data_IF_521107849344
#
_entry.id   IF_521107849344
#
_cell.length_a   1.000
_cell.length_b   1.000
_cell.length_c   1.000
_cell.angle_alpha   90.00
_cell.angle_beta   90.00
_cell.angle_gamma   90.00
#
_symmetry.space_group_name_H-M   'P 1'
#
loop_
_entity.id
_entity.type
_entity.pdbx_description
1 polymer ?
#
# COMPACT_ATOMS: atom_id res chain seq x y z
N UNK A 1 55.01 56.73 -40.54
CA UNK A 1 54.81 56.95 -39.03
C UNK A 1 54.12 56.27 -38.80
N UNK A 2 55.01 55.24 -38.06
CA UNK A 2 55.71 55.19 -36.19
C UNK A 2 53.61 54.80 -35.20
N UNK A 3 54.46 53.58 -34.95
CA UNK A 3 53.76 53.34 -33.38
C UNK A 3 52.13 52.64 -33.64
N UNK A 4 51.71 51.94 -32.62
CA UNK A 4 52.23 51.32 -31.66
C UNK A 4 51.71 49.68 -31.24
N UNK A 5 52.43 49.07 -30.35
CA UNK A 5 51.50 47.78 -29.85
C UNK A 5 50.88 47.99 -29.13
N UNK A 6 49.58 47.67 -28.32
CA UNK A 6 49.54 47.35 -26.77
C UNK A 6 48.79 46.46 -27.09
N UNK A 7 49.05 44.92 -26.47
CA UNK A 7 48.63 43.82 -25.76
C UNK A 7 48.26 44.20 -23.77
N UNK A 8 46.21 44.34 -24.02
CA UNK A 8 45.81 44.31 -22.89
C UNK A 8 44.59 43.17 -23.19
N UNK A 9 44.52 41.76 -22.66
CA UNK A 9 44.64 41.17 -22.02
C UNK A 9 43.49 41.58 -20.87
N UNK A 10 42.32 40.37 -20.74
CA UNK A 10 42.36 39.32 -19.60
C UNK A 10 40.65 39.78 -19.13
N UNK A 11 39.65 39.08 -19.26
CA UNK A 11 38.36 38.44 -18.39
C UNK A 11 37.60 38.91 -18.98
N UNK A 12 36.62 38.40 -20.35
CA UNK A 12 35.37 38.37 -20.18
C UNK A 12 34.85 37.05 -19.45
N UNK A 13 34.21 37.27 -18.03
CA UNK A 13 33.41 36.81 -17.15
C UNK A 13 32.26 35.90 -17.87
N UNK A 14 32.24 34.94 -18.69
CA UNK A 14 31.16 34.19 -19.28
C UNK A 14 30.57 33.16 -18.24
N UNK A 15 30.21 33.58 -17.18
CA UNK A 15 29.29 33.27 -16.08
C UNK A 15 27.84 33.57 -16.31
N UNK A 16 27.04 33.22 -17.98
CA UNK A 16 25.48 33.10 -18.02
C UNK A 16 25.06 31.50 -18.17
N UNK A 17 24.98 31.03 -17.22
CA UNK A 17 24.04 29.49 -17.22
C UNK A 17 23.19 29.01 -16.00
N UNK A 18 24.33 29.18 -15.30
CA UNK A 18 23.75 28.45 -13.63
C UNK A 18 22.25 29.26 -12.95
N UNK A 19 22.10 30.73 -12.97
CA UNK A 19 21.54 31.66 -12.32
C UNK A 19 19.42 30.98 -12.15
N UNK A 20 19.71 30.46 -13.56
CA UNK A 20 18.00 29.97 -13.32
C UNK A 20 17.84 28.86 -12.91
N UNK A 21 18.90 28.21 -12.94
CA UNK A 21 18.39 26.49 -12.00
C UNK A 21 18.20 26.78 -10.53
N UNK A 22 19.57 27.90 -9.97
CA UNK A 22 19.51 27.73 -8.16
C UNK A 22 17.89 28.84 -8.19
N UNK A 23 17.95 29.76 -8.81
CA UNK A 23 16.06 30.27 -8.57
C UNK A 23 14.94 29.39 -8.58
N UNK A 24 14.99 28.47 -9.68
CA UNK A 24 14.17 27.19 -9.86
C UNK A 24 14.27 26.41 -8.56
N UNK A 25 15.31 26.02 -8.05
CA UNK A 25 15.65 25.04 -6.70
C UNK A 25 15.10 26.01 -5.46
N UNK A 26 15.46 27.25 -5.53
CA UNK A 26 14.63 28.34 -4.32
C UNK A 26 13.59 28.20 -4.34
N UNK A 27 12.50 28.09 -5.40
CA UNK A 27 11.29 28.94 -6.00
C UNK A 27 10.52 27.36 -5.02
N UNK A 28 10.59 26.02 -6.00
CA UNK A 28 10.45 25.11 -4.99
C UNK A 28 10.53 24.47 -3.79
N UNK A 29 11.61 25.01 -2.87
CA UNK A 29 12.24 24.74 -1.45
C UNK A 29 10.85 25.73 -0.42
N UNK A 30 10.10 26.79 -1.09
CA UNK A 30 9.75 27.93 -0.38
C UNK A 30 7.92 27.47 -0.46
N UNK A 31 7.83 26.15 -1.26
CA UNK A 31 6.61 25.88 -1.53
C UNK A 31 5.92 25.16 0.11
N UNK A 32 5.31 25.76 1.02
CA UNK A 32 4.62 25.10 1.88
C UNK A 32 3.77 23.74 2.27
N UNK A 33 2.96 23.77 1.15
CA UNK A 33 2.63 21.96 0.84
C UNK A 33 3.54 20.65 0.48
N UNK A 34 3.50 19.82 0.83
CA UNK A 34 4.43 18.74 1.34
C UNK A 34 4.54 18.04 -0.53
N UNK A 35 3.43 17.89 -1.21
CA UNK A 35 3.40 16.92 -2.16
C UNK A 35 3.24 18.33 -3.27
N UNK A 36 3.01 19.46 -3.04
CA UNK A 36 3.41 20.64 -4.35
C UNK A 36 5.03 20.77 -4.40
N UNK A 37 5.51 20.37 -3.18
CA UNK A 37 6.94 20.81 -3.67
C UNK A 37 7.77 19.60 -3.91
N UNK A 38 7.52 18.42 -3.81
CA UNK A 38 7.76 17.35 -4.41
C UNK A 38 7.09 17.64 -5.95
N UNK A 39 6.31 17.45 -6.21
CA UNK A 39 5.62 17.47 -7.52
C UNK A 39 6.80 18.75 -8.28
N UNK A 40 7.00 19.67 -7.59
CA UNK A 40 7.99 20.69 -8.31
C UNK A 40 9.58 20.43 -8.54
N UNK A 41 10.08 19.91 -7.69
CA UNK A 41 10.98 19.21 -7.49
C UNK A 41 11.34 18.21 -8.98
N UNK A 42 10.51 17.37 -8.75
CA UNK A 42 10.19 16.56 -9.79
C UNK A 42 10.18 16.80 -11.09
N UNK A 43 9.10 17.97 -11.45
CA UNK A 43 9.77 18.66 -12.81
C UNK A 43 10.60 19.35 -13.50
N UNK A 44 11.56 19.98 -12.35
CA UNK A 44 12.76 20.71 -12.30
C UNK A 44 14.02 20.12 -12.66
N UNK A 45 13.81 18.90 -12.21
CA UNK A 45 14.68 17.18 -12.73
C UNK A 45 14.66 16.75 -14.10
N UNK A 46 13.58 16.98 -14.62
CA UNK A 46 13.06 16.28 -15.76
C UNK A 46 13.53 17.26 -16.94
N UNK A 47 13.64 18.43 -16.54
CA UNK A 47 13.95 19.40 -17.60
C UNK A 47 15.62 19.62 -17.58
N UNK A 48 16.33 19.29 -16.40
CA UNK A 48 17.77 18.89 -16.61
C UNK A 48 17.88 17.94 -17.45
N UNK A 49 17.27 16.80 -17.34
CA UNK A 49 17.94 15.43 -17.89
C UNK A 49 17.83 15.21 -19.32
N UNK A 50 17.26 16.63 -20.03
CA UNK A 50 17.15 16.30 -21.55
C UNK A 50 18.33 17.64 -22.36
N UNK A 51 19.34 17.16 -22.28
CA UNK A 51 20.09 18.52 -23.46
C UNK A 51 19.53 18.68 -24.69
N UNK A 52 18.36 19.48 -25.00
CA UNK A 52 17.81 19.64 -26.07
C UNK A 52 16.94 20.49 -26.15
N UNK A 53 17.29 22.18 -26.54
CA UNK A 53 16.49 23.41 -26.91
C UNK A 53 15.38 22.54 -27.97
N UNK A 54 14.30 23.64 -27.54
CA UNK A 54 13.20 23.49 -28.37
C UNK A 54 13.14 24.35 -29.87
N UNK A 55 12.40 23.82 -31.05
CA UNK A 55 12.43 24.67 -31.91
C UNK A 55 11.70 23.80 -32.73
N UNK A 56 10.25 24.33 -33.38
CA UNK A 56 9.19 23.06 -33.67
C UNK A 56 9.29 23.14 -35.53
N UNK A 57 9.00 21.48 -35.82
CA UNK A 57 8.58 21.21 -37.04
C UNK A 57 7.44 20.25 -36.97
N UNK A 58 6.09 20.76 -37.90
CA UNK A 58 5.07 20.15 -38.01
C UNK A 58 4.84 19.10 -39.24
N UNK A 59 4.30 17.96 -39.07
CA UNK A 59 3.60 17.22 -39.85
C UNK A 59 4.20 15.65 -40.65
N UNK A 60 3.86 14.78 -41.01
CA UNK A 60 2.33 14.06 -40.94
C UNK A 60 2.86 12.34 -41.05
N UNK A 61 1.79 11.90 -41.14
CA UNK A 61 1.23 10.81 -41.47
C UNK A 61 1.21 9.48 -39.99
N UNK A 62 -0.38 9.03 -40.12
CA UNK A 62 -0.83 8.05 -39.54
C UNK A 62 -0.22 6.84 -40.49
N UNK A 63 0.18 5.68 -39.05
CA UNK A 63 -0.07 4.35 -40.03
C UNK A 63 0.21 3.57 -38.31
N UNK A 64 -1.19 3.21 -37.93
CA UNK A 64 -1.38 2.03 -36.52
C UNK A 64 -1.32 0.85 -37.80
N UNK A 65 -0.62 0.39 -37.49
CA UNK A 65 -0.66 -1.56 -36.74
C UNK A 65 -0.26 -1.79 -35.56
N UNK A 66 -1.55 -2.53 -34.82
CA UNK A 66 -1.51 -3.57 -34.33
C UNK A 66 -0.91 -3.76 -32.58
N UNK A 67 -1.18 -4.70 -32.10
CA UNK A 67 -1.10 -5.34 -30.68
C UNK A 67 -0.66 -4.77 -29.57
N UNK A 68 -1.54 -4.36 -28.93
CA UNK A 68 -1.36 -3.99 -27.79
C UNK A 68 -0.97 -5.00 -26.68
N UNK A 69 0.57 -5.42 -26.86
CA UNK A 69 1.33 -6.34 -25.70
C UNK A 69 0.94 -5.59 -24.33
N UNK A 70 -0.15 -5.78 -23.27
CA UNK A 70 0.21 -5.27 -21.74
C UNK A 70 1.59 -5.35 -21.78
N UNK A 71 2.16 -4.68 -20.50
CA UNK A 71 3.56 -4.68 -20.82
C UNK A 71 3.82 -6.02 -19.53
N UNK A 72 4.22 -6.74 -19.68
CA UNK A 72 4.20 -8.04 -18.54
C UNK A 72 4.61 -7.25 -17.38
N UNK A 73 3.86 -7.66 -16.27
CA UNK A 73 3.92 -6.95 -15.02
C UNK A 73 5.22 -7.78 -14.59
N UNK A 74 6.08 -6.56 -14.67
CA UNK A 74 7.18 -7.34 -13.85
C UNK A 74 7.47 -8.14 -12.25
N UNK A 75 7.13 -9.79 -12.64
CA UNK A 75 7.41 -10.13 -10.99
C UNK A 75 8.28 -9.16 -10.65
N UNK A 76 8.32 -8.10 -9.55
CA UNK A 76 9.48 -8.27 -8.50
C UNK A 76 9.74 -9.20 -8.16
N UNK A 77 10.73 -10.53 -8.26
CA UNK A 77 10.97 -11.28 -7.46
C UNK A 77 11.96 -10.39 -6.35
N UNK A 78 11.59 -10.58 -5.07
CA UNK A 78 11.51 -9.80 -3.88
C UNK A 78 12.71 -11.20 -3.50
N UNK A 79 13.86 -10.50 -3.47
CA UNK A 79 15.10 -11.10 -3.03
C UNK A 79 15.44 -11.65 -1.20
N UNK A 80 15.63 -12.23 -1.00
CA UNK A 80 15.91 -12.52 0.21
C UNK A 80 16.80 -11.20 1.46
N UNK A 81 17.73 -11.04 0.52
CA UNK A 81 18.51 -9.88 1.24
C UNK A 81 17.31 -8.29 1.36
N UNK A 82 16.65 -7.95 0.28
CA UNK A 82 15.40 -7.02 0.14
C UNK A 82 14.54 -7.27 1.17
N UNK A 83 13.79 -8.40 1.72
CA UNK A 83 13.09 -8.83 2.36
C UNK A 83 13.28 -8.29 3.90
N UNK A 84 14.68 -8.92 4.20
CA UNK A 84 15.81 -8.72 5.53
C UNK A 84 15.33 -7.37 6.23
N UNK A 85 14.96 -7.84 7.65
CA UNK A 85 14.61 -6.52 8.21
C UNK A 85 13.44 -5.41 7.98
N UNK A 86 12.87 -5.62 6.99
CA UNK A 86 11.22 -5.40 6.42
C UNK A 86 10.24 -6.03 7.63
N UNK A 87 9.94 -5.67 8.50
CA UNK A 87 8.82 -5.57 9.57
C UNK A 87 7.43 -5.45 8.60
N UNK A 88 7.15 -6.12 7.24
CA UNK A 88 5.62 -5.90 6.77
C UNK A 88 4.68 -6.02 8.19
N UNK A 89 3.79 -5.20 8.32
CA UNK A 89 2.57 -5.09 8.94
C UNK A 89 1.79 -6.15 8.04
N UNK A 90 1.33 -7.67 8.62
CA UNK A 90 0.40 -8.53 7.74
C UNK A 90 -0.97 -7.13 8.07
N UNK A 91 -1.06 -7.42 6.60
CA UNK A 91 -2.73 -6.85 6.03
C UNK A 91 -3.61 -7.51 6.64
N UNK A 92 -3.53 -6.69 8.21
CA UNK A 92 -4.62 -7.90 8.51
C UNK A 92 -6.58 -6.88 8.68
N UNK A 93 -7.02 -8.16 7.80
CA UNK A 93 -8.08 -8.31 7.17
C UNK A 93 -9.09 -7.78 8.61
N UNK A 94 -9.08 -6.57 8.67
CA UNK A 94 -9.95 -6.53 10.02
C UNK A 94 -11.48 -6.73 10.08
N UNK A 95 -11.53 -7.88 10.19
CA UNK A 95 -13.39 -8.58 10.36
C UNK A 95 -13.74 -8.68 12.02
N UNK A 96 -14.11 -7.93 12.14
CA UNK A 96 -14.92 -7.53 13.81
C UNK A 96 -15.82 -9.13 14.25
N UNK A 97 -16.66 -8.94 12.67
CA UNK A 97 -17.61 -9.93 13.14
C UNK A 97 -17.60 -10.68 11.97
N UNK A 98 -17.62 -11.89 12.05
CA UNK A 98 -18.03 -13.13 10.78
C UNK A 98 -18.68 -14.02 11.19
N UNK A 99 -19.71 -14.16 10.40
CA UNK A 99 -20.86 -15.29 10.07
C UNK A 99 -20.51 -16.43 9.68
N UNK A 100 -20.77 -17.91 10.01
CA UNK A 100 -20.60 -18.95 9.77
C UNK A 100 -21.88 -20.13 10.36
N UNK A 101 -21.99 -20.99 9.49
CA UNK A 101 -23.17 -21.87 9.82
C UNK A 101 -22.37 -23.24 10.34
N UNK A 102 -23.28 -24.03 11.10
CA UNK A 102 -22.81 -25.21 11.96
C UNK A 102 -22.99 -25.89 11.24
N UNK A 103 -21.82 -27.01 11.06
CA UNK A 103 -21.74 -28.01 10.31
C UNK A 103 -21.71 -29.41 11.31
N UNK A 104 -21.57 -29.44 12.73
CA UNK A 104 -22.11 -29.77 14.00
C UNK A 104 -21.68 -29.42 15.24
N UNK A 105 -22.25 -29.84 16.15
CA UNK A 105 -22.30 -29.82 17.68
C UNK A 105 -21.81 -30.81 18.39
N UNK A 106 -20.82 -31.08 19.17
CA UNK A 106 -20.26 -31.54 19.67
C UNK A 106 -20.69 -31.29 21.32
N UNK A 107 -20.76 -31.90 22.38
CA UNK A 107 -20.73 -31.56 23.95
C UNK A 107 -20.04 -32.74 24.54
N UNK A 108 -18.50 -32.28 25.29
CA UNK A 108 -17.85 -33.10 26.35
C UNK A 108 -18.61 -33.73 27.49
N UNK A 109 -17.62 -34.36 28.10
CA UNK A 109 -18.13 -34.67 29.83
C UNK A 109 -18.19 -33.71 30.51
N UNK A 110 -17.85 -32.25 30.93
CA UNK A 110 -18.17 -31.54 31.33
C UNK A 110 -19.23 -30.33 30.81
N UNK A 111 -19.94 -30.57 29.88
CA UNK A 111 -21.02 -29.80 29.12
C UNK A 111 -20.39 -28.77 28.04
N UNK A 112 -19.04 -28.51 28.13
CA UNK A 112 -18.93 -27.56 26.89
C UNK A 112 -18.72 -27.95 25.47
N UNK A 113 -19.13 -26.89 24.60
CA UNK A 113 -19.83 -27.39 23.29
C UNK A 113 -18.36 -27.13 22.56
N UNK A 114 -18.02 -28.35 21.32
CA UNK A 114 -17.19 -27.91 20.63
C UNK A 114 -18.16 -27.66 19.44
N UNK A 115 -17.96 -26.93 18.29
CA UNK A 115 -18.62 -26.19 16.84
C UNK A 115 -17.51 -26.29 15.58
N UNK A 116 -18.10 -27.56 14.82
CA UNK A 116 -17.66 -27.25 13.67
C UNK A 116 -18.83 -26.70 12.31
N UNK A 117 -17.62 -26.04 11.89
CA UNK A 117 -17.97 -25.19 10.52
C UNK A 117 -18.24 -25.75 9.38
N UNK A 118 -19.17 -25.05 8.50
CA UNK A 118 -18.88 -26.04 6.84
C UNK A 118 -17.74 -24.89 6.50
N UNK A 119 -17.16 -23.78 6.57
CA UNK A 119 -15.67 -23.81 6.16
C UNK A 119 -14.42 -24.60 6.61
N UNK A 120 -15.00 -25.59 8.08
CA UNK A 120 -13.66 -25.96 8.07
C UNK A 120 -13.39 -25.89 9.98
N UNK A 121 -13.37 -24.52 9.92
CA UNK A 121 -12.78 -24.49 11.15
C UNK A 121 -13.98 -25.04 12.54
N UNK A 122 -12.76 -25.02 13.75
CA UNK A 122 -13.04 -26.00 14.89
C UNK A 122 -13.09 -24.48 15.99
N UNK A 123 -13.90 -24.51 16.67
CA UNK A 123 -14.12 -23.65 17.71
C UNK A 123 -14.95 -24.41 19.05
N UNK A 124 -14.22 -23.91 20.57
CA UNK A 124 -14.64 -24.52 21.26
C UNK A 124 -14.94 -23.61 22.57
N UNK A 125 -16.52 -24.19 23.07
CA UNK A 125 -16.45 -23.24 24.36
C UNK A 125 -15.83 -23.41 25.85
N UNK A 126 -15.42 -22.16 26.11
CA UNK A 126 -13.93 -21.72 27.28
C UNK A 126 -15.08 -21.86 28.36
N UNK A 127 -15.90 -20.99 28.66
CA UNK A 127 -16.65 -20.86 29.76
C UNK A 127 -17.81 -22.01 30.38
N UNK A 128 -18.28 -21.84 31.58
CA UNK A 128 -19.60 -22.89 31.38
C UNK A 128 -20.78 -22.11 30.84
N UNK A 129 -21.18 -21.47 31.01
CA UNK A 129 -22.57 -20.60 30.29
C UNK A 129 -23.21 -21.72 29.97
N UNK A 130 -24.44 -22.40 29.75
CA UNK A 130 -25.06 -22.49 29.15
C UNK A 130 -25.56 -21.72 27.49
N UNK A 131 -25.65 -22.19 26.61
CA UNK A 131 -25.92 -21.88 25.20
C UNK A 131 -26.29 -23.17 24.69
N UNK A 132 -27.35 -22.95 23.82
CA UNK A 132 -28.09 -23.85 22.80
C UNK A 132 -27.95 -23.77 21.15
N UNK A 133 -26.98 -24.65 21.01
CA UNK A 133 -27.07 -24.68 19.73
C UNK A 133 -27.02 -25.89 18.46
N UNK A 134 -27.44 -25.86 17.12
CA UNK A 134 -27.67 -27.31 16.39
C UNK A 134 -27.09 -26.79 14.96
N UNK A 135 -26.70 -27.37 14.38
CA UNK A 135 -26.74 -28.28 13.17
C UNK A 135 -27.27 -27.17 12.24
N UNK A 136 -26.88 -26.53 11.19
CA UNK A 136 -27.62 -25.76 10.86
C UNK A 136 -27.64 -24.16 10.79
N UNK A 137 -27.37 -23.54 12.27
CA UNK A 137 -27.29 -22.53 12.78
C UNK A 137 -26.86 -21.49 12.04
N UNK A 138 -27.51 -20.63 11.77
CA UNK A 138 -25.85 -19.86 11.40
C UNK A 138 -25.92 -18.93 12.94
N UNK A 139 -24.42 -18.62 13.18
CA UNK A 139 -24.02 -17.74 14.07
C UNK A 139 -22.87 -16.68 13.50
N UNK A 140 -22.46 -16.01 14.33
CA UNK A 140 -21.30 -15.00 14.21
C UNK A 140 -20.07 -15.33 15.32
N UNK A 141 -19.16 -14.70 15.04
CA UNK A 141 -17.89 -15.08 15.86
C UNK A 141 -17.48 -13.37 15.77
N UNK A 142 -17.19 -13.12 16.84
CA UNK A 142 -16.71 -11.32 17.11
C UNK A 142 -15.88 -11.63 17.95
N UNK A 143 -14.52 -10.09 17.75
CA UNK A 143 -13.73 -9.99 18.70
C UNK A 143 -14.19 -9.62 20.15
N UNK A 144 -13.68 -10.33 21.33
CA UNK A 144 -13.69 -9.99 22.75
C UNK A 144 -12.94 -9.13 23.07
N UNK A 145 -13.27 -8.67 24.58
CA UNK A 145 -12.11 -8.15 24.90
C UNK A 145 -10.63 -8.98 25.49
N UNK A 146 -9.46 -7.93 25.28
CA UNK A 146 -8.31 -9.19 25.54
C UNK A 146 -8.35 -9.76 24.71
N UNK A 147 -8.16 -9.91 23.20
CA UNK A 147 -8.29 -10.88 22.60
C UNK A 147 -8.98 -12.52 22.65
N UNK A 148 -10.13 -12.22 23.25
CA UNK A 148 -10.83 -13.30 23.14
C UNK A 148 -11.79 -13.39 22.23
N UNK A 149 -12.95 -14.27 21.91
CA UNK A 149 -14.09 -14.36 20.74
C UNK A 149 -15.12 -14.13 21.37
N UNK A 150 -16.14 -14.28 20.88
CA UNK A 150 -17.81 -14.05 21.45
C UNK A 150 -18.26 -14.98 20.34
N UNK A 151 -18.96 -15.74 20.22
CA UNK A 151 -19.83 -16.23 19.84
C UNK A 151 -21.50 -16.07 19.90
N UNK A 152 -21.94 -15.66 19.23
CA UNK A 152 -23.67 -15.18 19.14
C UNK A 152 -24.43 -15.73 17.84
N UNK A 153 -25.65 -15.33 17.70
CA UNK A 153 -26.78 -15.13 17.11
C UNK A 153 -27.73 -14.22 16.88
N UNK A 154 -28.03 -14.27 15.94
CA UNK A 154 -29.12 -12.72 15.89
C UNK A 154 -30.41 -12.17 16.68
N UNK A 155 -31.11 -13.76 16.36
CA UNK A 155 -32.31 -14.01 17.28
C UNK A 155 -32.27 -13.96 18.77
N UNK A 156 -30.66 -14.06 19.59
CA UNK A 156 -30.62 -13.63 20.85
C UNK A 156 -29.52 -12.99 21.24
N UNK A 157 -29.72 -12.22 22.56
CA UNK A 157 -28.82 -11.08 23.30
C UNK A 157 -28.01 -11.70 23.88
N UNK A 158 -27.44 -12.99 23.75
CA UNK A 158 -26.57 -13.58 25.06
C UNK A 158 -25.53 -14.65 23.68
N UNK A 159 -24.25 -14.51 24.15
CA UNK A 159 -22.98 -14.66 23.75
C UNK A 159 -22.19 -15.51 24.41
N UNK A 160 -21.50 -16.72 23.92
CA UNK A 160 -20.59 -17.27 24.91
C UNK A 160 -18.94 -17.12 24.19
N UNK A 161 -18.34 -17.27 25.35
CA UNK A 161 -16.60 -17.41 25.16
C UNK A 161 -16.31 -18.47 24.35
N UNK A 162 -15.09 -18.44 22.98
CA UNK A 162 -15.07 -19.53 22.38
C UNK A 162 -13.19 -19.35 22.17
N UNK A 163 -12.83 -20.24 22.15
CA UNK A 163 -11.31 -20.66 21.30
C UNK A 163 -11.80 -21.47 20.27
N UNK A 164 -10.78 -20.78 18.96
CA UNK A 164 -10.39 -21.84 17.67
C UNK A 164 -9.10 -22.62 18.11
N UNK A 165 -9.57 -24.51 17.67
CA UNK A 165 -9.13 -25.31 18.00
C UNK A 165 -8.05 -25.89 16.58
N UNK A 166 -8.94 -24.97 15.39
CA UNK A 166 -8.47 -25.97 13.96
C UNK A 166 -8.61 -24.30 12.70
#
# INVERSE_FOLDING_TARGET
MRLTWIVAAVIGFSSQAYAGLEQDLALCAAQGDKLDRLLCYDKLAAGVAKPGRQAPKAAAAQAQPSASAAPAATAVTTTAEAEFGIHRKPVELDVDKLYLEIASVQKDLYGSLTLNFTNGQVWKQVETRHYKLKAGDTVFIEKGALGSFLLGSDDRNATIRVKRLK
#
